data_IF_716090216844
#
_entry.id   IF_716090216844
#
_cell.length_a   1.000
_cell.length_b   1.000
_cell.length_c   1.000
_cell.angle_alpha   90.00
_cell.angle_beta   90.00
_cell.angle_gamma   90.00
#
_symmetry.space_group_name_H-M   'P 1'
#
loop_
_entity.id
_entity.type
_entity.pdbx_description
1 polymer ?
#
# COMPACT_ATOMS: atom_id res chain seq x y z
N UNK A 1 -16.39 -25.60 37.80
CA UNK A 1 -15.22 -25.41 37.58
C UNK A 1 -14.65 -24.70 36.08
N UNK A 2 -14.44 -23.78 36.14
CA UNK A 2 -14.46 -22.95 35.09
C UNK A 2 -12.76 -23.15 33.64
N UNK A 3 -12.77 -23.12 32.53
CA UNK A 3 -12.08 -23.12 31.88
C UNK A 3 -12.35 -21.59 31.28
N UNK A 4 -12.03 -20.15 32.31
CA UNK A 4 -11.61 -19.46 31.26
C UNK A 4 -10.54 -19.06 30.29
N UNK A 5 -11.22 -18.92 28.90
CA UNK A 5 -9.94 -18.93 27.76
C UNK A 5 -9.30 -17.91 28.04
N UNK A 6 -8.54 -17.55 28.39
CA UNK A 6 -7.08 -16.97 28.36
C UNK A 6 -7.32 -15.84 27.17
N UNK A 7 -7.73 -15.43 26.33
CA UNK A 7 -7.80 -14.37 24.91
C UNK A 7 -6.23 -13.93 25.25
N UNK A 8 -5.33 -14.75 24.29
CA UNK A 8 -3.94 -13.93 24.54
C UNK A 8 -4.24 -12.19 24.41
N UNK A 9 -3.33 -11.91 24.99
CA UNK A 9 -3.65 -10.16 24.96
C UNK A 9 -2.60 -9.78 23.95
N UNK A 10 -3.51 -8.52 23.13
CA UNK A 10 -2.86 -7.70 21.85
C UNK A 10 -1.02 -7.79 22.22
N UNK A 11 -0.38 -8.32 21.26
CA UNK A 11 0.93 -7.62 21.07
C UNK A 11 1.01 -6.16 21.38
N UNK A 12 2.40 -6.06 22.13
CA UNK A 12 2.14 -4.61 22.52
C UNK A 12 3.33 -4.04 21.30
N UNK A 13 3.03 -2.77 21.41
CA UNK A 13 3.61 -2.13 19.77
C UNK A 13 5.06 -2.20 19.12
N UNK A 14 5.64 -3.25 20.24
CA UNK A 14 7.25 -3.42 19.81
C UNK A 14 6.92 -4.59 18.80
N UNK A 15 6.23 -5.70 19.63
CA UNK A 15 5.69 -7.05 18.78
C UNK A 15 4.88 -7.07 17.75
N UNK A 16 4.13 -6.04 17.29
CA UNK A 16 3.30 -5.40 16.27
C UNK A 16 4.54 -5.10 15.27
N UNK A 17 5.50 -4.08 15.78
CA UNK A 17 6.66 -3.67 14.51
C UNK A 17 7.54 -5.03 14.02
N UNK A 18 7.70 -5.63 15.14
CA UNK A 18 8.68 -7.20 14.54
C UNK A 18 7.54 -8.26 14.13
N UNK A 19 6.69 -8.25 14.47
CA UNK A 19 5.34 -8.56 12.99
C UNK A 19 5.42 -8.29 11.59
N UNK A 20 5.27 -7.05 11.69
CA UNK A 20 5.59 -6.23 10.79
C UNK A 20 6.73 -6.59 9.67
N UNK A 21 8.05 -6.40 10.33
CA UNK A 21 9.11 -6.59 10.18
C UNK A 21 9.61 -7.48 9.36
N UNK A 22 9.14 -8.76 10.86
CA UNK A 22 9.18 -10.28 10.14
C UNK A 22 7.91 -11.18 8.74
N UNK A 23 7.18 -10.12 8.53
CA UNK A 23 5.89 -10.53 7.91
C UNK A 23 4.91 -11.51 8.58
N UNK A 24 4.80 -11.59 9.87
CA UNK A 24 3.84 -12.76 10.56
C UNK A 24 2.60 -12.30 10.16
N UNK A 25 1.84 -13.66 9.36
CA UNK A 25 0.55 -13.43 9.09
C UNK A 25 -0.24 -13.66 9.88
N UNK A 26 0.21 -14.67 10.56
CA UNK A 26 -0.86 -15.26 12.29
C UNK A 26 -0.99 -14.11 13.03
N UNK A 27 0.13 -12.85 13.06
CA UNK A 27 -0.10 -12.35 14.07
C UNK A 27 -0.78 -11.24 13.46
N UNK A 28 -0.97 -10.75 12.18
CA UNK A 28 -2.03 -10.24 11.21
C UNK A 28 -3.32 -10.62 11.46
N UNK A 29 -3.22 -11.51 11.23
CA UNK A 29 -4.69 -12.52 11.35
C UNK A 29 -5.63 -12.52 12.37
N UNK A 30 -4.06 -13.01 13.62
CA UNK A 30 -5.00 -12.38 14.93
C UNK A 30 -5.44 -11.42 15.57
N UNK A 31 -4.94 -10.32 14.83
CA UNK A 31 -4.94 -8.87 15.25
C UNK A 31 -6.08 -8.65 14.41
N UNK A 32 -6.00 -8.49 13.27
CA UNK A 32 -7.33 -8.33 12.74
C UNK A 32 -8.87 -9.15 12.72
N UNK A 33 -8.88 -10.11 13.44
CA UNK A 33 -9.66 -10.92 14.14
C UNK A 33 -10.24 -9.89 15.46
N UNK A 34 -9.14 -9.61 16.23
CA UNK A 34 -9.66 -9.20 17.24
C UNK A 34 -10.17 -7.41 17.46
N UNK A 35 -9.58 -6.59 16.20
CA UNK A 35 -9.74 -5.65 15.97
C UNK A 35 -10.97 -5.49 15.48
N UNK A 36 -11.23 -6.58 14.38
CA UNK A 36 -12.51 -6.47 13.69
C UNK A 36 -12.29 -5.98 12.22
N UNK A 37 -13.12 -7.30 11.23
CA UNK A 37 -12.71 -6.74 9.79
C UNK A 37 -13.54 -5.03 9.17
N UNK A 38 -14.58 -4.87 9.87
CA UNK A 38 -15.20 -3.71 9.61
C UNK A 38 -14.50 -2.81 10.00
N UNK A 39 -13.68 -2.50 11.00
CA UNK A 39 -12.81 -1.62 11.25
C UNK A 39 -11.77 -1.54 10.41
N UNK A 40 -11.06 -2.24 10.01
CA UNK A 40 -9.83 -2.61 8.73
C UNK A 40 -10.61 -1.94 7.66
N UNK A 41 -11.88 -2.70 7.06
CA UNK A 41 -12.08 -1.82 6.02
C UNK A 41 -12.68 -0.28 6.41
N UNK A 42 -12.95 0.28 7.01
CA UNK A 42 -13.31 1.24 7.41
C UNK A 42 -12.12 2.36 7.67
N UNK A 43 -11.15 2.31 7.71
CA UNK A 43 -9.64 2.77 7.64
C UNK A 43 -8.84 2.52 6.34
N UNK A 44 -9.51 1.14 5.30
CA UNK A 44 -8.63 0.99 4.22
C UNK A 44 -9.88 2.34 3.00
N UNK A 45 -10.97 2.22 3.45
CA UNK A 45 -11.82 3.09 2.66
C UNK A 45 -11.63 4.50 2.90
N UNK A 46 -11.37 4.68 4.37
CA UNK A 46 -10.87 5.90 4.68
C UNK A 46 -9.84 6.64 4.14
N UNK A 47 -8.70 5.80 4.09
CA UNK A 47 -7.21 6.12 3.11
C UNK A 47 -7.63 5.91 1.56
N UNK A 48 -8.96 5.37 0.91
CA UNK A 48 -9.29 5.83 -0.37
C UNK A 48 -9.18 4.18 -1.16
N UNK A 49 -9.37 3.49 -0.71
CA UNK A 49 -9.55 2.03 -1.10
C UNK A 49 -11.06 2.25 -1.59
N UNK A 50 -11.45 1.42 -2.62
CA UNK A 50 -12.92 1.93 -3.18
C UNK A 50 -13.36 0.47 -2.49
N UNK A 51 -14.69 0.79 -2.05
CA UNK A 51 -15.58 -0.26 -0.95
C UNK A 51 -15.69 -2.10 -2.14
N UNK A 52 -16.17 -1.59 -3.81
CA UNK A 52 -16.14 -2.62 -4.58
C UNK A 52 -15.17 -3.25 -5.16
N UNK A 53 -13.66 -2.97 -4.48
CA UNK A 53 -12.24 -3.57 -4.07
C UNK A 53 -11.81 -4.36 -3.06
N UNK A 54 -13.02 -4.38 -2.35
CA UNK A 54 -12.23 -4.99 -0.88
C UNK A 54 -13.02 -6.18 -1.22
N UNK A 55 -12.25 -7.28 -0.09
CA UNK A 55 -12.48 -9.07 0.06
C UNK A 55 -13.66 -9.14 0.63
N UNK A 56 -13.70 -10.06 1.26
CA UNK A 56 -15.15 -10.72 1.73
C UNK A 56 -14.46 -10.54 3.16
N UNK A 57 -15.22 -9.96 4.28
CA UNK A 57 -14.91 -9.29 5.45
C UNK A 57 -14.89 -10.44 6.92
N UNK A 58 -13.73 -11.72 6.36
CA UNK A 58 -13.85 -12.49 6.61
C UNK A 58 -12.47 -13.07 7.71
N UNK A 59 -11.38 -13.82 8.46
CA UNK A 59 -10.51 -13.54 9.21
C UNK A 59 -9.35 -13.63 8.22
N UNK A 60 -9.65 -13.68 6.78
CA UNK A 60 -8.21 -13.65 5.93
C UNK A 60 -8.28 -12.30 5.26
N UNK A 61 -9.44 -11.28 5.89
CA UNK A 61 -9.61 -10.17 5.44
C UNK A 61 -8.24 -9.15 5.32
N UNK A 62 -7.72 -9.06 7.14
CA UNK A 62 -6.76 -8.70 7.34
C UNK A 62 -5.15 -8.87 6.79
N UNK A 63 -5.32 -10.10 5.79
CA UNK A 63 -4.01 -10.22 5.31
C UNK A 63 -4.31 -10.14 3.51
N UNK A 64 -5.37 -8.97 3.41
CA UNK A 64 -5.17 -8.42 1.76
C UNK A 64 -5.87 -9.54 0.59
N UNK A 65 -6.95 -10.20 0.94
CA UNK A 65 -7.92 -10.19 -0.04
C UNK A 65 -8.57 -9.64 -0.99
N UNK A 66 -8.44 -8.50 -0.75
CA UNK A 66 -8.43 -7.01 -1.83
C UNK A 66 -8.09 -7.03 -2.89
N UNK A 67 -8.80 -6.32 -4.11
CA UNK A 67 -8.30 -6.39 -5.34
C UNK A 67 -8.13 -4.90 -5.62
N UNK A 68 -7.58 -4.23 -5.30
CA UNK A 68 -7.53 -2.68 -5.41
C UNK A 68 -6.67 -2.44 -6.34
N UNK A 69 -6.99 -1.48 -7.51
CA UNK A 69 -5.95 -0.73 -8.48
C UNK A 69 -4.34 0.01 -8.01
N UNK A 70 -3.76 -0.17 -9.04
CA UNK A 70 -2.13 0.82 -8.56
C UNK A 70 -2.63 1.92 -7.83
N UNK A 71 -2.94 2.81 -8.53
CA UNK A 71 -3.66 4.14 -8.43
C UNK A 71 -4.44 4.34 -7.14
N UNK A 72 -5.14 3.51 -6.65
CA UNK A 72 -5.79 3.66 -5.31
C UNK A 72 -5.01 3.18 -4.28
N UNK A 73 -4.01 2.11 -4.55
CA UNK A 73 -2.75 1.96 -3.62
C UNK A 73 -1.90 3.22 -2.96
N UNK A 74 -1.49 3.42 -4.50
CA UNK A 74 -0.59 5.18 -4.61
C UNK A 74 -1.73 6.28 -3.45
N UNK A 75 -2.81 6.04 -3.93
CA UNK A 75 -3.42 7.08 -2.91
C UNK A 75 -3.47 6.83 -1.47
N UNK A 76 -3.79 5.32 -1.39
CA UNK A 76 -3.94 5.03 -0.01
C UNK A 76 -2.65 5.41 0.98
N UNK A 77 -1.66 5.13 0.32
CA UNK A 77 -0.41 5.06 0.51
C UNK A 77 0.31 6.78 0.70
N UNK A 78 -0.41 7.42 -0.26
CA UNK A 78 -0.36 9.11 -0.01
C UNK A 78 -1.05 9.81 1.21
N UNK A 79 -2.02 9.11 1.96
CA UNK A 79 -2.64 9.14 2.80
C UNK A 79 -1.59 9.00 4.25
N UNK A 80 -0.77 8.14 4.07
CA UNK A 80 0.66 8.46 4.98
C UNK A 80 1.49 9.21 4.92
N UNK A 81 2.13 9.52 3.58
CA UNK A 81 2.69 10.64 3.48
C UNK A 81 2.16 11.86 3.84
N UNK A 82 0.59 11.71 3.45
CA UNK A 82 0.22 13.50 4.07
C UNK A 82 -0.33 13.67 5.76
N UNK A 83 0.52 12.39 6.53
CA UNK A 83 0.36 12.63 7.89
C UNK A 83 -1.54 12.05 8.54
N UNK A 84 -2.01 11.27 7.79
CA UNK A 84 -3.23 11.34 7.53
C UNK A 84 -4.35 12.24 6.57
N UNK A 85 -3.37 12.94 6.20
CA UNK A 85 -4.33 13.55 5.37
C UNK A 85 -4.86 12.81 3.97
N UNK A 86 -5.39 12.54 3.54
CA UNK A 86 -6.16 12.57 2.05
C UNK A 86 -6.63 13.05 1.40
N UNK A 87 -6.13 13.21 0.22
CA UNK A 87 -6.72 13.75 -1.09
C UNK A 87 -6.87 12.36 -2.40
N UNK A 88 -8.45 12.99 -2.54
CA UNK A 88 -8.36 11.64 -3.90
C UNK A 88 -7.28 11.78 -5.15
N UNK A 89 -7.30 11.19 -6.02
CA UNK A 89 -6.04 10.83 -7.14
C UNK A 89 -6.95 11.87 -8.18
N UNK A 90 -6.23 12.61 -9.18
CA UNK A 90 -6.98 13.04 -10.13
C UNK A 90 -5.83 13.32 -11.33
N UNK A 91 -6.15 13.28 -12.21
CA UNK A 91 -4.85 13.84 -13.17
C UNK A 91 -5.32 14.85 -14.33
N UNK A 92 -6.38 15.62 -14.43
CA UNK A 92 -6.51 16.48 -14.99
C UNK A 92 -6.58 18.05 -14.29
N UNK A 93 -5.64 19.10 -14.41
CA UNK A 93 -5.43 20.43 -14.04
C UNK A 93 -5.93 21.17 -14.45
N UNK A 94 -6.12 21.24 -16.02
CA UNK A 94 -7.26 22.66 -16.49
C UNK A 94 -7.86 21.24 -17.90
N UNK A 95 -8.93 22.28 -18.56
CA UNK A 95 -9.25 21.89 -19.91
C UNK A 95 -9.82 23.00 -20.64
N UNK A 96 -9.08 23.35 -21.70
CA UNK A 96 -9.33 24.49 -22.73
C UNK A 96 -10.69 23.97 -23.55
N UNK A 97 -11.88 24.71 -23.70
CA UNK A 97 -12.86 24.49 -24.82
C UNK A 97 -12.93 25.68 -25.59
N UNK A 98 -12.50 26.20 -26.66
CA UNK A 98 -12.95 27.35 -27.64
C UNK A 98 -12.30 28.39 -26.86
N UNK A 99 -11.32 28.70 -26.41
CA UNK A 99 -10.66 29.44 -26.29
C UNK A 99 -10.79 29.67 -24.80
N UNK A 100 -11.98 29.16 -23.57
CA UNK A 100 -12.18 29.36 -22.54
C UNK A 100 -11.65 28.41 -21.26
N UNK A 101 -11.08 28.63 -20.45
CA UNK A 101 -10.83 27.66 -19.68
C UNK A 101 -12.10 26.86 -18.90
N UNK A 102 -12.28 25.55 -18.80
CA UNK A 102 -13.40 25.25 -17.79
C UNK A 102 -13.06 25.21 -16.18
N UNK A 103 -14.11 25.72 -15.68
CA UNK A 103 -13.93 25.63 -13.73
C UNK A 103 -14.57 24.28 -13.78
N UNK A 104 -14.12 24.28 -12.05
CA UNK A 104 -14.44 22.77 -11.65
C UNK A 104 -13.73 21.72 -11.56
N UNK A 105 -12.04 21.89 -11.90
CA UNK A 105 -11.05 21.17 -12.42
C UNK A 105 -9.74 21.32 -11.41
N UNK A 106 -10.00 21.84 -10.22
CA UNK A 106 -9.57 22.34 -9.11
C UNK A 106 -8.92 21.46 -8.31
N UNK A 107 -7.91 20.86 -7.94
CA UNK A 107 -7.11 20.35 -7.10
C UNK A 107 -8.26 20.00 -5.90
N UNK A 108 -8.48 18.91 -5.40
CA UNK A 108 -9.70 18.05 -4.56
C UNK A 108 -9.03 18.49 -3.14
N UNK A 109 -9.28 19.49 -1.99
CA UNK A 109 -8.35 19.66 -1.04
C UNK A 109 -8.74 18.39 -0.18
N UNK A 110 -7.01 18.19 0.72
CA UNK A 110 -6.63 17.11 1.36
C UNK A 110 -7.53 17.16 3.02
N UNK A 111 -8.57 15.93 3.62
CA UNK A 111 -9.15 15.92 4.60
C UNK A 111 -8.39 14.85 5.59
N UNK A 112 -8.45 14.96 6.77
CA UNK A 112 -7.92 14.57 7.84
C UNK A 112 -8.45 12.88 7.61
N UNK A 113 -8.20 12.19 7.69
CA UNK A 113 -8.92 10.88 7.83
C UNK A 113 -8.38 9.93 9.05
N UNK A 114 -7.31 9.50 9.31
CA UNK A 114 -6.26 9.30 10.17
C UNK A 114 -6.01 10.18 10.90
N UNK A 115 -5.72 9.10 12.41
CA UNK A 115 -4.77 10.30 13.83
C UNK A 115 -3.46 10.21 13.05
N UNK A 116 -2.74 11.67 13.56
CA UNK A 116 -1.65 11.75 13.21
C UNK A 116 -0.53 11.19 13.96
N UNK A 117 -0.90 11.09 15.12
CA UNK A 117 0.05 10.18 15.71
C UNK A 117 0.12 8.56 15.15
N UNK A 118 -0.82 8.12 15.26
CA UNK A 118 -1.39 6.47 14.94
C UNK A 118 -0.18 6.28 13.24
N UNK A 119 -0.74 7.61 12.37
CA UNK A 119 0.01 7.69 11.03
C UNK A 119 1.59 7.44 11.70
N UNK A 120 2.15 8.33 11.99
CA UNK A 120 3.61 8.64 12.39
C UNK A 120 4.62 7.35 13.15
N UNK A 121 3.47 6.45 13.87
CA UNK A 121 4.27 5.59 14.47
C UNK A 121 4.10 3.98 13.24
N UNK A 122 2.90 4.20 12.57
CA UNK A 122 3.04 3.05 11.70
C UNK A 122 3.88 3.69 10.40
N UNK A 123 4.29 5.29 10.16
CA UNK A 123 5.80 5.23 9.48
C UNK A 123 6.75 5.10 10.05
N UNK A 124 7.14 4.88 11.03
CA UNK A 124 8.22 4.48 11.98
C UNK A 124 8.61 3.00 11.68
N UNK A 125 7.33 2.40 11.98
CA UNK A 125 7.11 0.93 11.50
C UNK A 125 7.83 0.58 10.24
N UNK A 126 7.13 1.05 9.35
CA UNK A 126 7.56 0.35 7.80
C UNK A 126 9.26 1.22 7.11
N UNK A 127 9.33 2.15 7.79
CA UNK A 127 11.17 2.40 7.71
C UNK A 127 11.77 1.14 8.31
N UNK A 128 11.41 0.93 9.31
CA UNK A 128 11.90 -0.46 9.81
C UNK A 128 12.01 -1.54 8.80
N UNK A 129 10.66 -2.10 8.49
CA UNK A 129 11.01 -2.86 7.82
C UNK A 129 11.53 -2.43 5.92
N UNK A 130 12.06 -1.76 5.48
CA UNK A 130 12.39 -1.12 4.59
C UNK A 130 13.69 -1.63 4.80
N UNK A 131 14.26 -1.47 5.79
CA UNK A 131 15.85 -1.01 6.33
C UNK A 131 15.91 -2.71 6.11
N UNK A 132 15.34 -3.70 6.59
CA UNK A 132 15.50 -4.94 6.81
C UNK A 132 14.72 -6.03 5.86
N UNK A 133 14.40 -5.41 4.64
CA UNK A 133 14.11 -6.26 3.16
C UNK A 133 14.59 -5.46 2.27
N UNK A 134 14.92 -4.41 2.03
CA UNK A 134 15.83 -3.72 1.03
C UNK A 134 17.48 -3.69 0.52
N UNK A 135 17.94 -4.07 -0.23
CA UNK A 135 19.46 -3.50 -0.10
C UNK A 135 20.24 -2.22 0.42
N UNK A 136 20.99 -2.29 1.06
CA UNK A 136 21.35 -0.84 1.63
C UNK A 136 21.87 0.29 0.32
N UNK A 137 21.98 -0.23 -0.79
CA UNK A 137 22.26 0.34 -1.73
C UNK A 137 20.54 1.49 -2.69
N UNK A 138 19.52 0.60 -2.87
CA UNK A 138 18.34 1.31 -2.22
C UNK A 138 17.67 1.56 -1.22
N UNK A 139 18.40 1.52 -0.25
CA UNK A 139 17.72 2.66 0.79
C UNK A 139 17.89 4.02 1.19
N UNK A 140 19.21 4.67 0.32
CA UNK A 140 19.59 5.95 0.24
C UNK A 140 18.33 6.65 -0.81
N UNK A 141 17.47 6.33 -1.51
CA UNK A 141 16.47 7.41 -1.80
C UNK A 141 15.40 6.84 -1.16
N UNK A 142 14.78 5.66 0.13
CA UNK A 142 13.84 5.62 0.61
C UNK A 142 13.24 6.38 1.56
N UNK A 143 11.75 7.21 1.06
CA UNK A 143 11.53 7.19 2.47
C UNK A 143 10.50 6.38 2.69
N UNK A 144 9.74 6.06 3.87
CA UNK A 144 8.82 4.77 4.36
C UNK A 144 8.41 3.87 3.43
N UNK A 145 8.62 2.25 3.62
CA UNK A 145 8.08 1.46 2.31
C UNK A 145 6.69 0.30 3.09
N UNK A 146 5.82 -0.06 2.58
CA UNK A 146 5.48 -1.32 2.59
C UNK A 146 5.80 -2.40 1.46
N UNK A 147 6.58 -3.29 1.48
CA UNK A 147 6.63 -4.32 0.95
C UNK A 147 5.20 -5.47 1.41
N UNK A 148 4.59 -5.55 0.16
CA UNK A 148 3.85 -6.65 0.26
C UNK A 148 4.40 -7.77 -0.06
N UNK A 149 5.34 -8.91 0.43
CA UNK A 149 5.87 -10.43 0.12
C UNK A 149 4.43 -10.88 -0.19
N UNK A 150 3.68 -11.23 -0.83
CA UNK A 150 2.93 -13.01 -1.03
C UNK A 150 3.57 -13.90 -1.35
N UNK A 151 3.36 -14.47 -0.24
CA UNK A 151 4.39 -16.03 -0.61
C UNK A 151 3.50 -16.67 -1.31
N UNK A 152 4.47 -17.81 -2.27
CA UNK A 152 4.03 -19.28 -3.04
C UNK A 152 3.34 -19.67 -2.47
N UNK A 153 2.51 -19.66 -1.32
CA UNK A 153 2.03 -20.97 -0.78
C UNK A 153 0.60 -20.59 -1.08
N UNK A 154 0.25 -21.06 -2.48
CA UNK A 154 -1.38 -21.53 -3.15
C UNK A 154 -2.27 -20.43 -2.88
N UNK A 155 -2.52 -19.72 -3.99
CA UNK A 155 -3.61 -18.89 -4.53
C UNK A 155 -3.97 -17.51 -4.40
N UNK A 156 -2.60 -16.75 -4.43
CA UNK A 156 -2.95 -15.22 -4.51
C UNK A 156 -2.47 -14.56 -6.06
N UNK A 157 -2.62 -13.84 -6.36
CA UNK A 157 -2.62 -13.43 -7.86
C UNK A 157 -1.73 -12.53 -8.60
N UNK A 158 -1.54 -12.06 -7.71
CA UNK A 158 0.02 -10.64 -7.57
C UNK A 158 0.50 -10.40 -6.78
N UNK A 159 1.94 -9.94 -6.97
CA UNK A 159 3.04 -9.60 -5.93
C UNK A 159 2.50 -7.56 -6.13
N UNK A 160 2.99 -7.08 -4.94
CA UNK A 160 3.19 -5.53 -4.47
C UNK A 160 3.93 -5.01 -4.01
N UNK A 161 4.32 -3.92 -3.98
CA UNK A 161 5.11 -2.98 -3.89
C UNK A 161 5.08 -1.51 -3.52
N UNK A 162 4.88 -1.34 -2.99
CA UNK A 162 4.39 0.25 -2.44
C UNK A 162 5.28 1.38 -1.64
N UNK A 163 5.81 2.17 -1.67
CA UNK A 163 6.95 3.30 -1.04
C UNK A 163 6.19 4.77 -1.06
N UNK A 164 6.26 5.63 -0.49
CA UNK A 164 6.09 6.77 0.20
C UNK A 164 7.61 7.94 0.39
N UNK A 165 8.02 8.58 -0.03
CA UNK A 165 8.52 9.58 0.90
C UNK A 165 7.63 10.81 1.48
N UNK A 166 7.46 12.13 1.46
CA UNK A 166 7.17 13.04 2.46
C UNK A 166 6.62 13.82 0.91
N UNK A 167 6.56 13.77 0.00
CA UNK A 167 5.56 14.87 -1.22
C UNK A 167 4.82 13.33 -2.46
N UNK A 168 5.28 11.84 -2.04
CA UNK A 168 5.40 11.60 -3.57
C UNK A 168 4.67 9.94 -2.56
N UNK A 169 3.92 8.85 -3.43
CA UNK A 169 3.54 7.59 -3.15
C UNK A 169 3.70 7.17 -4.40
N UNK A 170 4.34 6.05 -4.54
CA UNK A 170 4.42 4.82 -5.81
C UNK A 170 3.97 3.41 -5.46
N UNK A 171 2.90 2.77 -6.00
CA UNK A 171 2.79 1.44 -6.08
C UNK A 171 3.00 1.02 -7.53
N UNK A 172 3.64 -0.30 -7.22
CA UNK A 172 3.83 -1.05 -8.63
C UNK A 172 3.31 -2.38 -7.96
N UNK A 173 2.64 -2.73 -8.84
CA UNK A 173 2.40 -4.41 -8.81
C UNK A 173 2.26 -5.28 -10.19
N UNK A 174 2.58 -6.70 -10.25
CA UNK A 174 2.90 -7.55 -11.16
C UNK A 174 1.66 -8.50 -10.64
N UNK A 175 0.79 -9.01 -11.74
CA UNK A 175 -0.28 -9.95 -11.50
C UNK A 175 -0.09 -10.23 -13.19
N UNK A 176 -1.28 -11.26 -13.60
CA UNK A 176 -1.28 -12.66 -14.26
C UNK A 176 -2.93 -12.12 -14.77
N UNK A 177 -3.01 -12.28 -16.22
CA UNK A 177 -4.44 -12.05 -16.30
C UNK A 177 -4.63 -13.20 -18.03
N UNK A 178 -5.76 -13.46 -18.58
CA UNK A 178 -5.86 -14.13 -19.73
C UNK A 178 -6.64 -13.34 -20.72
N UNK A 179 -6.63 -12.99 -21.87
CA UNK A 179 -7.02 -12.16 -22.46
C UNK A 179 -8.84 -12.61 -22.53
N UNK A 180 -9.41 -11.94 -22.34
CA UNK A 180 -10.80 -12.38 -22.25
C UNK A 180 -11.52 -13.34 -20.82
N UNK A 181 -10.29 -13.32 -20.34
CA UNK A 181 -11.17 -14.31 -19.11
C UNK A 181 -10.99 -13.00 -17.57
N UNK A 182 -11.84 -13.24 -16.43
CA UNK A 182 -12.54 -12.56 -15.77
C UNK A 182 -11.23 -13.25 -14.66
N UNK A 183 -10.66 -12.01 -13.77
CA UNK A 183 -9.87 -12.48 -12.94
C UNK A 183 -8.23 -12.25 -12.95
N UNK A 184 -7.64 -12.86 -11.68
CA UNK A 184 -6.03 -12.82 -12.10
C UNK A 184 -5.83 -14.56 -11.70
N UNK A 185 -4.87 -14.58 -12.39
CA UNK A 185 -3.79 -15.80 -12.21
C UNK A 185 -3.27 -15.98 -11.18
N UNK A 186 -2.71 -17.39 -10.93
CA UNK A 186 -1.35 -17.46 -10.00
C UNK A 186 -0.16 -17.27 -10.84
N UNK A 187 1.01 -16.87 -10.60
CA UNK A 187 2.07 -16.17 -10.37
C UNK A 187 2.99 -17.57 -10.82
N UNK A 188 2.55 -18.89 -10.48
CA UNK A 188 3.59 -20.15 -10.49
C UNK A 188 4.02 -19.77 -11.95
N UNK A 189 5.64 -19.82 -12.08
CA UNK A 189 6.66 -19.45 -12.93
C UNK A 189 6.83 -18.48 -13.85
N UNK A 190 5.86 -17.02 -13.43
CA UNK A 190 6.14 -15.95 -13.76
C UNK A 190 7.61 -15.82 -13.12
N UNK A 191 8.02 -14.87 -14.30
CA UNK A 191 9.33 -14.39 -13.50
C UNK A 191 10.18 -14.86 -12.94
N UNK A 192 10.53 -16.57 -13.35
CA UNK A 192 11.72 -17.83 -12.97
C UNK A 192 12.58 -17.41 -12.82
N UNK A 193 13.36 -16.13 -14.20
CA UNK A 193 14.77 -15.91 -14.34
C UNK A 193 14.87 -15.25 -13.55
N UNK A 194 14.33 -14.25 -12.72
CA UNK A 194 14.19 -12.77 -11.89
C UNK A 194 14.83 -13.90 -10.45
N UNK A 195 16.13 -13.17 -9.95
CA UNK A 195 16.51 -13.52 -8.28
C UNK A 195 15.26 -13.16 -7.50
N UNK A 196 14.74 -14.23 -6.56
CA UNK A 196 13.40 -13.86 -5.68
C UNK A 196 12.30 -13.83 -6.29
N UNK A 197 12.44 -15.00 -7.59
CA UNK A 197 10.91 -15.16 -8.12
C UNK A 197 10.31 -14.04 -8.36
N UNK A 198 8.40 -14.43 -8.69
CA UNK A 198 7.57 -12.83 -9.48
C UNK A 198 7.46 -12.31 -8.31
N UNK A 199 7.68 -12.23 -6.61
CA UNK A 199 7.44 -11.93 -5.72
C UNK A 199 8.49 -10.25 -5.54
N UNK A 200 9.76 -10.57 -6.42
CA UNK A 200 11.17 -9.65 -6.18
C UNK A 200 10.57 -8.50 -7.14
N UNK A 201 9.73 -8.64 -8.28
CA UNK A 201 10.03 -7.75 -9.71
C UNK A 201 8.79 -6.65 -9.71
N UNK A 202 8.11 -6.37 -8.39
CA UNK A 202 7.79 -5.26 -7.95
C UNK A 202 8.25 -4.41 -7.11
N UNK A 203 9.53 -4.81 -6.35
CA UNK A 203 10.34 -4.14 -5.72
C UNK A 203 11.34 -3.66 -6.79
N UNK A 204 11.64 -4.38 -7.85
CA UNK A 204 13.24 -4.19 -9.00
C UNK A 204 12.68 -3.21 -9.50
N UNK A 205 11.56 -3.08 -10.74
CA UNK A 205 10.45 -2.21 -10.85
C UNK A 205 10.55 -0.47 -10.25
N UNK A 206 10.12 -1.30 -9.11
CA UNK A 206 10.13 0.16 -8.21
C UNK A 206 11.61 1.10 -8.05
N UNK A 207 12.62 0.05 -7.74
CA UNK A 207 13.89 1.20 -7.94
C UNK A 207 14.13 1.68 -8.72
N UNK A 208 14.01 1.05 -10.23
CA UNK A 208 14.53 1.26 -11.18
C UNK A 208 13.79 2.48 -11.64
N UNK A 209 12.21 2.73 -11.31
CA UNK A 209 11.70 4.03 -11.49
C UNK A 209 12.40 5.26 -10.57
N UNK A 210 12.77 4.81 -9.09
CA UNK A 210 13.16 5.99 -8.35
C UNK A 210 14.35 6.24 -8.96
N UNK A 211 15.22 5.41 -9.35
CA UNK A 211 16.88 5.78 -9.33
C UNK A 211 16.80 6.58 -10.86
N UNK A 212 15.59 6.42 -11.96
CA UNK A 212 15.59 7.36 -12.80
C UNK A 212 14.54 8.50 -12.66
N UNK A 213 13.84 8.36 -11.78
CA UNK A 213 13.27 10.02 -10.99
C UNK A 213 14.07 10.69 -10.31
N UNK A 214 13.98 12.30 -10.83
CA UNK A 214 14.67 13.54 -10.12
C UNK A 214 14.21 13.14 -8.04
N UNK A 215 14.81 13.41 -7.26
CA UNK A 215 14.60 13.30 -6.25
C UNK A 215 13.99 14.32 -5.79
N UNK A 216 12.46 14.67 -5.53
CA UNK A 216 11.64 15.95 -5.73
C UNK A 216 11.10 15.51 -6.74
N UNK A 217 9.56 16.02 -6.76
CA UNK A 217 8.68 15.55 -7.80
C UNK A 217 8.49 17.29 -8.41
N UNK A 218 9.21 17.27 -9.73
CA UNK A 218 9.33 18.55 -10.78
C UNK A 218 8.41 19.60 -9.75
N UNK A 219 8.85 20.88 -9.45
CA UNK A 219 7.88 21.77 -9.17
C UNK A 219 7.09 22.24 -10.07
N UNK A 220 5.94 22.29 -9.49
CA UNK A 220 5.13 22.91 -10.66
C UNK A 220 5.40 24.57 -11.31
N UNK A 221 5.71 24.27 -12.95
CA UNK A 221 6.13 25.85 -13.56
C UNK A 221 5.48 26.82 -12.75
N UNK A 222 5.80 27.70 -12.11
CA UNK A 222 5.70 28.85 -11.79
C UNK A 222 4.68 29.78 -13.07
N UNK A 223 3.52 29.72 -12.69
CA UNK A 223 2.39 30.48 -13.69
C UNK A 223 2.82 31.64 -13.73
N UNK A 224 3.31 31.85 -14.44
CA UNK A 224 4.01 33.40 -15.54
C UNK A 224 2.55 34.26 -15.86
#
# INVERSE_FOLDING_TARGET
MGAGGRGAALPGTLALRRALVRGDQDAFRRLGAEVGPDRVRDVAVAAGLLPRSLGTLDASFALGTSTPSAIRMAGAYATFAGEGRRAAPYSVVSVTYRGRVLEGLERPPARRVLDRAAVRELTRALRDVAVDSVDAGTLRTLGPVAAGRTDDRDRIPAAWFVGYGDEWSTAVTVFRTAPGGGGLLPLDGAGADAPGGAGSLPLRVWSAYMEGAPPGGGGAPAAS
#
